data_IF_328610530644
#
_entry.id   IF_328610530644
#
_cell.length_a   1.000
_cell.length_b   1.000
_cell.length_c   1.000
_cell.angle_alpha   90.00
_cell.angle_beta   90.00
_cell.angle_gamma   90.00
#
_symmetry.space_group_name_H-M   'P 1'
#
loop_
_entity.id
_entity.type
_entity.pdbx_description
1 polymer ?
#
# COMPACT_ATOMS: atom_id res chain seq x y z
N UNK A 1 -5.76 -21.51 8.58
CA UNK A 1 -5.23 -21.80 9.13
C UNK A 1 -4.36 -20.19 9.44
N UNK A 2 -3.93 -19.93 10.87
CA UNK A 2 -3.16 -18.29 11.47
C UNK A 2 -1.76 -18.53 11.90
N UNK A 3 -1.22 -19.34 12.06
CA UNK A 3 0.10 -19.90 12.34
C UNK A 3 1.02 -19.32 11.81
N UNK A 4 2.37 -18.73 12.10
CA UNK A 4 3.49 -18.07 11.97
C UNK A 4 4.63 -19.01 12.33
N UNK A 5 6.00 -19.54 11.44
CA UNK A 5 6.88 -20.46 11.47
C UNK A 5 8.01 -19.70 11.17
N UNK A 6 8.81 -19.63 11.28
CA UNK A 6 10.29 -19.00 10.59
C UNK A 6 11.36 -20.42 10.36
N UNK A 7 12.00 -20.45 9.21
CA UNK A 7 12.79 -21.18 8.72
C UNK A 7 14.46 -20.15 9.33
N UNK A 8 15.32 -20.64 10.03
CA UNK A 8 16.59 -20.68 9.67
C UNK A 8 17.08 -20.69 8.55
N UNK A 9 17.88 -20.12 7.76
CA UNK A 9 18.16 -20.56 6.68
C UNK A 9 20.00 -21.15 6.61
N UNK A 10 20.26 -20.22 7.45
CA UNK A 10 21.91 -20.51 7.93
C UNK A 10 22.03 -21.98 8.85
N UNK A 11 21.12 -22.52 9.74
CA UNK A 11 20.86 -23.88 10.08
C UNK A 11 20.10 -24.81 9.64
N UNK A 12 18.97 -24.32 8.95
CA UNK A 12 18.22 -25.06 8.41
C UNK A 12 16.85 -25.89 9.46
N UNK A 13 16.72 -25.21 10.44
CA UNK A 13 16.18 -25.06 11.68
C UNK A 13 14.65 -24.31 12.06
N UNK A 14 13.72 -25.02 11.63
CA UNK A 14 12.48 -24.34 12.08
C UNK A 14 12.39 -24.00 13.22
N UNK A 15 11.97 -22.47 13.27
CA UNK A 15 11.42 -22.32 15.07
C UNK A 15 10.57 -22.38 15.49
N UNK A 16 9.64 -23.96 14.85
CA UNK A 16 8.63 -23.81 15.35
C UNK A 16 7.52 -22.77 15.49
N UNK A 17 6.24 -23.06 16.00
CA UNK A 17 5.22 -22.28 16.14
C UNK A 17 5.56 -20.87 17.05
N UNK A 18 5.80 -19.48 15.65
CA UNK A 18 5.67 -18.17 17.06
C UNK A 18 4.73 -18.13 18.11
N UNK A 19 5.52 -17.62 19.15
CA UNK A 19 4.05 -17.22 19.78
C UNK A 19 3.81 -15.71 20.22
N UNK A 20 2.10 -15.72 19.22
CA UNK A 20 2.24 -13.99 19.07
C UNK A 20 1.17 -13.76 20.51
N UNK A 21 1.52 -12.99 21.09
CA UNK A 21 0.88 -12.30 22.50
C UNK A 21 0.02 -11.36 21.75
N UNK A 22 -1.21 -11.09 21.99
CA UNK A 22 -2.05 -10.24 22.18
C UNK A 22 -3.28 -10.38 20.83
N UNK A 23 -3.50 -9.66 19.61
CA UNK A 23 -4.02 -9.27 18.71
C UNK A 23 -3.77 -9.95 17.83
N UNK A 24 -4.38 -10.87 16.78
CA UNK A 24 -3.80 -11.61 15.75
C UNK A 24 -4.58 -11.48 14.14
N UNK A 25 -4.42 -11.48 13.45
CA UNK A 25 -5.03 -11.97 11.88
C UNK A 25 -6.23 -12.67 12.22
N UNK A 26 -7.49 -13.05 11.48
CA UNK A 26 -8.19 -14.02 11.49
C UNK A 26 -7.40 -15.02 10.11
N UNK A 27 -7.86 -16.44 10.37
CA UNK A 27 -7.03 -17.66 9.41
C UNK A 27 -7.17 -16.68 7.98
N UNK A 28 -6.38 -17.24 7.29
CA UNK A 28 -6.63 -17.02 5.66
C UNK A 28 -5.18 -17.84 4.66
N UNK A 29 -6.01 -18.12 3.56
CA UNK A 29 -5.06 -18.16 2.42
C UNK A 29 -5.08 -17.41 1.46
N UNK A 30 -4.26 -17.57 0.11
CA UNK A 30 -3.81 -16.40 -1.08
C UNK A 30 -3.87 -15.11 -0.49
N UNK A 31 -3.18 -14.78 0.72
CA UNK A 31 -3.03 -13.79 0.99
C UNK A 31 -1.39 -13.00 0.76
N UNK A 32 -0.61 -11.78 0.88
CA UNK A 32 0.82 -11.82 0.70
C UNK A 32 1.03 -11.28 2.32
N UNK A 33 2.23 -11.53 2.08
CA UNK A 33 3.27 -11.17 3.64
C UNK A 33 4.29 -10.53 2.84
N UNK A 34 4.51 -9.13 3.03
CA UNK A 34 5.43 -8.20 2.69
C UNK A 34 6.41 -7.87 3.24
N UNK A 35 7.99 -7.84 3.44
CA UNK A 35 8.59 -7.02 3.76
C UNK A 35 8.76 -5.53 4.09
N UNK A 36 8.90 -5.25 4.88
CA UNK A 36 8.61 -3.22 4.90
C UNK A 36 9.67 -2.65 5.54
N UNK A 37 10.58 -3.57 5.97
CA UNK A 37 11.94 -3.04 7.04
C UNK A 37 12.52 -3.85 7.58
N UNK A 38 13.37 -4.12 8.17
CA UNK A 38 14.39 -5.08 8.57
C UNK A 38 13.48 -5.77 9.70
N UNK A 39 12.39 -5.22 10.81
CA UNK A 39 11.67 -5.70 11.71
C UNK A 39 10.58 -6.01 11.57
N UNK A 40 9.88 -5.86 9.84
CA UNK A 40 8.40 -5.79 10.04
C UNK A 40 7.73 -6.21 8.92
N UNK A 41 6.66 -6.85 8.65
CA UNK A 41 6.50 -7.82 7.44
C UNK A 41 4.95 -6.84 7.49
N UNK A 42 4.16 -6.77 6.47
CA UNK A 42 3.11 -6.31 6.11
C UNK A 42 2.09 -7.57 5.95
N UNK A 43 1.37 -7.58 6.13
CA UNK A 43 0.20 -8.80 5.64
C UNK A 43 -1.23 -8.27 4.79
N UNK A 44 -1.56 -8.48 4.17
CA UNK A 44 -2.67 -7.89 3.68
C UNK A 44 -3.91 -8.94 2.65
N UNK A 45 -5.29 -8.66 2.97
CA UNK A 45 -6.17 -9.76 2.02
C UNK A 45 -6.31 -10.82 2.44
N UNK A 46 -6.78 -11.99 1.42
CA UNK A 46 -6.74 -13.16 1.83
C UNK A 46 -8.34 -13.64 1.53
N UNK A 47 -8.57 -15.32 1.87
CA UNK A 47 -9.77 -15.58 2.02
C UNK A 47 -9.85 -16.21 3.32
N UNK A 48 -10.36 -15.89 4.27
CA UNK A 48 -10.51 -16.71 5.70
C UNK A 48 -11.35 -18.20 5.67
N UNK A 49 -11.06 -19.39 6.51
CA UNK A 49 -11.57 -20.61 6.04
C UNK A 49 -13.56 -20.25 6.31
N UNK A 50 -14.08 -18.78 6.71
CA UNK A 50 -15.42 -18.72 6.34
C UNK A 50 -16.09 -18.60 5.07
N UNK A 51 -15.08 -18.78 4.28
CA UNK A 51 -14.94 -18.48 2.34
C UNK A 51 -15.19 -16.42 2.47
N UNK A 52 -14.96 -15.81 3.75
CA UNK A 52 -15.11 -14.45 3.55
C UNK A 52 -13.72 -13.75 2.70
N UNK A 53 -13.93 -13.05 1.83
CA UNK A 53 -12.85 -12.17 1.17
C UNK A 53 -12.30 -11.62 2.22
N UNK A 54 -11.16 -10.83 2.10
CA UNK A 54 -10.53 -9.69 3.35
C UNK A 54 -9.97 -8.43 2.66
N UNK A 55 -10.12 -7.23 3.39
CA UNK A 55 -9.78 -6.34 2.79
C UNK A 55 -9.00 -5.57 3.82
N UNK A 56 -8.53 -6.11 5.42
CA UNK A 56 -8.19 -6.27 6.02
C UNK A 56 -6.37 -6.17 5.96
N UNK A 57 -5.22 -5.04 6.72
CA UNK A 57 -4.08 -5.35 6.58
C UNK A 57 -3.60 -4.83 7.89
N UNK A 58 -2.33 -5.91 8.49
CA UNK A 58 -2.01 -5.99 9.57
C UNK A 58 -0.51 -6.43 9.37
N UNK A 59 0.06 -5.32 10.73
CA UNK A 59 1.71 -5.03 10.13
C UNK A 59 2.37 -6.35 11.86
N UNK A 60 3.22 -6.83 11.10
CA UNK A 60 3.58 -7.86 12.23
C UNK A 60 5.20 -7.26 12.65
N UNK A 61 5.75 -6.94 14.45
CA UNK A 61 6.95 -7.10 14.02
C UNK A 61 7.51 -8.10 14.70
N UNK A 62 8.74 -8.07 13.77
CA UNK A 62 9.74 -9.62 14.24
C UNK A 62 10.08 -9.68 15.59
N UNK A 63 10.82 -8.56 16.21
CA UNK A 63 11.57 -8.23 17.71
C UNK A 63 10.28 -8.63 18.51
N UNK A 64 8.96 -8.15 18.38
CA UNK A 64 8.41 -8.21 19.73
C UNK A 64 7.11 -9.28 19.11
N UNK A 65 7.37 -10.16 17.99
CA UNK A 65 6.50 -11.03 17.97
C UNK A 65 5.05 -10.77 18.01
N UNK A 66 4.57 -9.69 17.58
CA UNK A 66 3.26 -9.15 17.64
C UNK A 66 2.59 -8.20 16.98
N UNK A 67 1.36 -8.40 16.58
CA UNK A 67 0.21 -7.49 15.03
C UNK A 67 0.24 -6.69 15.62
N UNK A 68 -0.42 -5.71 14.35
CA UNK A 68 -0.58 -4.70 14.82
C UNK A 68 -1.57 -4.59 13.26
N UNK A 69 -2.84 -4.20 13.70
CA UNK A 69 -3.68 -4.23 12.98
C UNK A 69 -3.98 -2.42 11.97
N UNK A 70 -4.21 -2.48 11.13
CA UNK A 70 -3.93 -0.94 10.12
C UNK A 70 -5.60 -0.58 9.75
N UNK A 71 -6.17 0.60 10.79
CA UNK A 71 -7.58 0.90 11.07
C UNK A 71 -7.39 1.81 9.51
N UNK A 72 -6.52 1.96 8.88
CA UNK A 72 -6.94 2.93 7.64
C UNK A 72 -7.17 2.90 6.45
N UNK A 73 -7.14 1.02 6.19
CA UNK A 73 -7.15 0.95 5.41
C UNK A 73 -8.54 0.83 4.83
N UNK A 74 -8.95 0.38 3.02
CA UNK A 74 -10.26 0.55 2.52
C UNK A 74 -11.20 -0.62 2.78
N UNK A 75 -11.68 -0.72 3.90
CA UNK A 75 -12.59 -2.16 4.07
C UNK A 75 -12.99 -2.45 2.95
N UNK A 76 -14.14 -1.65 1.58
CA UNK A 76 -14.55 -1.79 0.78
C UNK A 76 -13.70 -2.49 -0.30
N UNK A 77 -12.40 -3.06 -0.30
CA UNK A 77 -11.67 -3.14 -1.36
C UNK A 77 -10.79 -4.71 -1.22
N UNK A 78 -11.69 -5.71 -0.67
CA UNK A 78 -10.71 -7.15 -0.53
C UNK A 78 -10.28 -7.85 -1.77
N UNK A 79 -9.34 -8.36 -1.55
CA UNK A 79 -7.88 -8.95 -2.39
C UNK A 79 -7.53 -10.35 -1.92
N UNK A 80 -7.54 -10.99 -2.65
CA UNK A 80 -7.45 -12.44 -2.92
C UNK A 80 -6.84 -13.29 -4.19
N UNK A 81 -5.15 -13.91 -4.01
CA UNK A 81 -4.61 -14.22 -4.84
C UNK A 81 -3.65 -13.45 -6.03
N UNK A 82 -3.51 -11.81 -4.82
CA UNK A 82 -3.12 -10.79 -5.53
C UNK A 82 -1.51 -10.83 -5.06
N UNK A 83 -0.85 -10.24 -6.23
CA UNK A 83 0.91 -9.62 -5.90
C UNK A 83 0.54 -8.86 -5.05
N UNK A 84 1.49 -8.57 -4.28
CA UNK A 84 2.51 -6.89 -3.35
C UNK A 84 3.90 -6.77 -3.26
N UNK A 85 4.38 -5.93 -3.83
CA UNK A 85 5.76 -5.37 -3.62
C UNK A 85 6.12 -4.70 -2.76
N UNK A 86 6.88 -4.50 -2.26
CA UNK A 86 7.59 -3.13 -1.43
C UNK A 86 8.37 -1.92 -2.92
N UNK A 87 7.66 -0.67 -2.78
CA UNK A 87 8.38 0.27 -3.59
C UNK A 87 9.30 0.96 -2.82
N UNK A 88 9.91 1.61 -3.76
CA UNK A 88 10.88 2.35 -3.56
C UNK A 88 11.08 3.72 -2.18
N UNK A 89 9.40 3.74 -2.21
CA UNK A 89 9.63 5.15 -0.93
C UNK A 89 8.83 4.40 0.03
N UNK A 90 9.10 3.36 0.44
CA UNK A 90 8.21 2.30 1.75
C UNK A 90 6.81 2.47 1.50
N UNK A 91 6.39 2.58 0.06
CA UNK A 91 4.68 1.84 -0.08
C UNK A 91 4.33 0.41 -0.18
N UNK A 92 3.82 -0.37 -0.15
CA UNK A 92 3.68 -1.66 -0.84
C UNK A 92 2.64 -1.50 -1.52
N UNK A 93 2.79 -1.83 -2.89
CA UNK A 93 2.16 -2.01 -4.08
C UNK A 93 1.61 -3.11 -3.86
N UNK A 94 -0.18 -3.34 -4.08
CA UNK A 94 -0.70 -3.88 -4.49
C UNK A 94 -1.64 -4.58 -5.68
N UNK A 95 -1.43 -5.33 -6.45
CA UNK A 95 -2.02 -5.57 -7.94
C UNK A 95 -2.75 -7.23 -8.35
N UNK A 96 -3.43 -6.70 -8.94
CA UNK A 96 -4.26 -7.82 -9.30
C UNK A 96 -5.30 -8.54 -8.12
N UNK A 97 -5.07 -9.76 -8.65
CA UNK A 97 -6.01 -10.74 -7.54
C UNK A 97 -7.94 -10.96 -7.69
N UNK A 98 -8.45 -11.06 -7.33
CA UNK A 98 -10.03 -11.20 -6.97
C UNK A 98 -10.44 -10.62 -5.75
N UNK A 99 -11.62 -10.00 -6.15
CA UNK A 99 -12.62 -9.32 -4.95
C UNK A 99 -13.41 -10.50 -4.05
N UNK A 100 -13.56 -12.15 -4.94
CA UNK A 100 -15.11 -12.00 -4.72
C UNK A 100 -14.09 -13.75 -4.86
N UNK A 101 -14.85 -14.91 -3.94
CA UNK A 101 -14.48 -16.22 -3.90
C UNK A 101 -14.81 -16.85 -5.24
N UNK A 102 -13.69 -17.19 -5.62
CA UNK A 102 -13.40 -17.81 -7.08
C UNK A 102 -13.94 -19.54 -6.91
N UNK A 103 -14.47 -19.89 -5.99
CA UNK A 103 -15.88 -20.88 -6.02
C UNK A 103 -16.78 -20.98 -6.89
N UNK A 104 -17.64 -19.41 -6.69
CA UNK A 104 -18.67 -18.64 -6.58
C UNK A 104 -18.92 -18.32 -8.03
N UNK A 105 -17.89 -17.48 -8.60
CA UNK A 105 -17.97 -16.61 -9.30
C UNK A 105 -16.74 -16.15 -10.03
N UNK A 106 -16.25 -16.27 -11.50
CA UNK A 106 -15.16 -15.70 -11.96
C UNK A 106 -14.58 -14.27 -12.38
N UNK A 107 -15.59 -13.59 -12.00
CA UNK A 107 -15.89 -11.81 -12.63
C UNK A 107 -15.09 -10.96 -11.38
N UNK A 108 -14.81 -11.49 -10.70
CA UNK A 108 -14.06 -10.26 -9.11
C UNK A 108 -12.84 -10.13 -9.73
N UNK A 109 -12.15 -10.81 -11.20
CA UNK A 109 -10.91 -10.10 -11.34
C UNK A 109 -10.25 -8.22 -10.78
N UNK A 110 -9.89 -7.92 -11.01
CA UNK A 110 -9.26 -6.57 -10.47
C UNK A 110 -8.08 -6.65 -10.84
N UNK A 111 -8.22 -5.61 -11.85
CA UNK A 111 -6.48 -4.72 -12.45
C UNK A 111 -5.87 -3.19 -12.59
N UNK A 112 -6.80 -3.16 -10.80
CA UNK A 112 -6.54 -1.96 -10.33
C UNK A 112 -5.17 -1.80 -9.31
N UNK A 113 -4.51 -0.64 -9.35
CA UNK A 113 -3.29 -0.93 -7.95
C UNK A 113 -3.43 -0.46 -6.97
N UNK A 114 -3.43 -1.00 -5.87
CA UNK A 114 -3.65 -0.16 -3.90
C UNK A 114 -2.55 -0.15 -3.73
N UNK A 115 -1.90 1.24 -3.24
CA UNK A 115 -0.90 1.56 -2.52
C UNK A 115 -1.05 1.80 -1.17
N UNK A 116 -0.74 1.09 -0.47
CA UNK A 116 -0.62 1.31 0.75
C UNK A 116 0.82 1.77 1.71
N UNK A 117 0.62 3.12 2.18
CA UNK A 117 1.81 3.35 2.80
C UNK A 117 1.55 2.74 4.35
N UNK A 118 3.53 2.10 4.38
CA UNK A 118 3.11 1.34 5.71
C UNK A 118 4.21 2.04 6.69
N UNK A 119 4.75 2.88 6.14
CA UNK A 119 5.79 3.96 7.02
C UNK A 119 5.46 5.75 6.35
N UNK A 120 6.20 6.65 7.38
CA UNK A 120 6.54 7.93 6.98
C UNK A 120 7.28 7.89 5.84
N UNK A 121 6.86 9.20 5.11
CA UNK A 121 7.98 9.40 4.02
C UNK A 121 8.78 10.52 4.63
N UNK A 122 9.95 9.76 3.81
CA UNK A 122 11.29 10.30 4.00
C UNK A 122 11.32 11.67 3.99
N UNK A 123 12.04 12.08 4.76
CA UNK A 123 12.28 14.07 4.73
C UNK A 123 12.62 14.73 3.58
N UNK A 124 13.41 13.59 2.98
CA UNK A 124 13.73 14.00 1.15
C UNK A 124 12.55 13.86 0.35
N UNK A 125 11.38 12.74 0.52
CA UNK A 125 9.94 12.83 -0.70
C UNK A 125 9.45 13.81 -0.24
N UNK A 126 9.32 14.05 1.31
CA UNK A 126 8.41 15.48 1.70
C UNK A 126 8.53 16.93 1.04
N UNK A 127 10.00 17.22 1.46
CA UNK A 127 10.89 18.34 0.76
C UNK A 127 10.65 18.32 -0.92
N UNK A 128 10.90 17.33 -1.47
CA UNK A 128 10.73 16.77 -2.70
C UNK A 128 9.16 17.35 -3.58
N UNK A 129 8.25 17.13 -2.62
CA UNK A 129 6.88 17.12 -2.81
C UNK A 129 6.21 18.30 -2.45
N UNK A 130 7.06 19.17 -1.40
CA UNK A 130 6.66 20.42 -1.24
C UNK A 130 6.78 21.51 -2.04
N UNK A 131 8.67 21.44 -2.49
CA UNK A 131 8.96 21.79 -3.84
C UNK A 131 8.27 22.05 -4.86
N UNK A 132 7.96 20.67 -5.26
CA UNK A 132 6.82 20.40 -6.52
C UNK A 132 5.75 21.09 -6.48
N UNK A 133 4.58 21.24 -5.73
CA UNK A 133 3.37 21.57 -5.11
C UNK A 133 4.14 23.34 -5.25
N UNK A 134 5.33 23.87 -4.57
CA UNK A 134 5.34 25.28 -5.20
C UNK A 134 6.33 25.84 -6.11
N UNK A 135 6.21 25.22 -7.23
CA UNK A 135 7.26 25.07 -8.40
C UNK A 135 7.34 26.69 -9.15
N UNK A 136 6.45 27.25 -8.62
CA UNK A 136 5.76 28.49 -9.21
C UNK A 136 6.60 29.53 -8.36
N UNK A 137 6.74 29.17 -7.53
CA UNK A 137 7.61 30.34 -6.08
C UNK A 137 9.03 30.30 -6.23
N UNK A 138 9.58 28.85 -6.76
CA UNK A 138 10.70 28.32 -6.62
C UNK A 138 11.39 27.96 -8.01
N UNK A 139 10.56 29.02 -8.88
CA UNK A 139 11.15 29.08 -10.52
C UNK A 139 12.65 29.47 -10.24
N UNK A 140 13.19 30.40 -9.95
CA UNK A 140 14.24 30.92 -9.83
C UNK A 140 15.64 29.83 -9.04
N UNK A 141 15.46 29.63 -8.05
CA UNK A 141 16.11 28.23 -7.25
C UNK A 141 16.35 26.99 -7.82
N UNK A 142 14.92 26.38 -8.90
CA UNK A 142 15.37 25.31 -9.27
C UNK A 142 16.38 25.00 -10.28
N UNK A 143 16.55 25.68 -10.88
CA UNK A 143 17.70 25.17 -12.30
C UNK A 143 19.33 25.70 -11.42
N UNK A 144 19.42 25.90 -9.96
CA UNK A 144 20.08 25.76 -9.41
C UNK A 144 20.69 24.81 -8.37
N UNK A 145 19.98 23.99 -8.35
CA UNK A 145 19.65 22.55 -8.08
C UNK A 145 21.09 21.12 -8.75
N UNK A 146 21.91 20.80 -7.64
CA UNK A 146 22.57 19.71 -8.29
C UNK A 146 21.52 18.22 -9.23
N UNK A 147 22.21 18.44 -10.62
CA UNK A 147 21.55 17.87 -11.52
C UNK A 147 20.75 16.02 -11.24
N UNK A 148 20.59 15.27 -10.39
CA UNK A 148 20.21 14.61 -9.79
C UNK A 148 19.09 15.02 -8.85
N UNK A 149 19.55 15.61 -7.97
CA UNK A 149 17.93 16.39 -7.32
C UNK A 149 17.29 17.17 -8.34
N UNK A 150 17.51 17.94 -9.43
CA UNK A 150 17.03 19.08 -10.21
C UNK A 150 16.26 17.22 -11.28
N UNK A 151 16.12 16.44 -11.32
CA UNK A 151 15.46 15.64 -12.44
C UNK A 151 14.77 14.83 -11.31
N UNK A 152 14.56 14.78 -9.69
CA UNK A 152 13.81 14.27 -9.06
C UNK A 152 12.56 15.44 -8.75
N UNK A 153 13.19 16.55 -8.56
CA UNK A 153 11.96 17.78 -8.50
C UNK A 153 11.19 17.97 -9.68
N UNK A 154 11.94 17.79 -10.81
CA UNK A 154 11.42 18.41 -12.58
C UNK A 154 10.21 16.89 -12.50
N UNK A 155 10.66 15.81 -11.94
CA UNK A 155 9.23 14.43 -12.23
C UNK A 155 8.48 14.81 -11.07
N UNK A 156 8.66 15.22 -9.70
CA UNK A 156 7.40 16.09 -8.77
C UNK A 156 6.65 17.59 -9.48
N UNK A 157 7.34 17.98 -9.96
CA UNK A 157 6.78 19.16 -10.81
C UNK A 157 5.95 18.51 -11.62
N UNK A 158 6.15 17.62 -12.82
CA UNK A 158 5.27 17.20 -13.52
C UNK A 158 4.03 16.12 -12.71
N UNK A 159 4.76 15.42 -11.56
CA UNK A 159 3.47 14.86 -10.97
C UNK A 159 2.25 15.62 -10.34
N UNK A 160 2.54 16.35 -9.73
CA UNK A 160 1.80 17.33 -9.04
C UNK A 160 0.98 18.53 -10.21
N UNK A 161 1.37 18.83 -11.05
CA UNK A 161 1.01 19.46 -12.11
C UNK A 161 -0.52 18.58 -13.07
N UNK A 162 0.16 17.18 -13.15
CA UNK A 162 -1.15 15.80 -13.52
C UNK A 162 -2.07 16.02 -12.44
N UNK A 163 -1.64 16.03 -11.23
CA UNK A 163 -2.82 15.63 -10.25
C UNK A 163 -3.57 16.88 -9.71
N UNK A 164 -3.19 17.63 -9.89
CA UNK A 164 -3.84 19.18 -10.01
C UNK A 164 -4.87 19.29 -11.30
N UNK A 165 -4.68 18.71 -12.40
CA UNK A 165 -5.56 18.91 -13.36
C UNK A 165 -6.09 17.54 -12.98
N UNK A 166 -5.95 16.73 -12.83
CA UNK A 166 -7.19 15.14 -12.55
C UNK A 166 -7.94 15.58 -11.55
N UNK A 167 -7.89 16.57 -10.39
CA UNK A 167 -8.55 17.09 -9.31
C UNK A 167 -9.66 18.42 -9.88
N UNK A 168 -9.10 19.21 -10.48
CA UNK A 168 -9.93 19.82 -11.14
C UNK A 168 -10.83 19.86 -12.05
N UNK A 169 -10.84 18.50 -13.14
CA UNK A 169 -11.26 18.07 -13.95
C UNK A 169 -12.70 17.13 -13.21
N UNK A 170 -12.23 16.46 -11.52
CA UNK A 170 -13.25 15.48 -11.41
C UNK A 170 -14.05 16.65 -10.46
N UNK A 171 -14.15 17.57 -10.02
CA UNK A 171 -14.55 18.96 -9.01
C UNK A 171 -15.36 19.20 -10.33
N UNK A 172 -15.02 19.50 -11.65
CA UNK A 172 -16.21 20.04 -12.51
C UNK A 172 -16.88 18.92 -13.32
N UNK A 173 -16.55 17.51 -12.98
CA UNK A 173 -17.77 16.18 -13.71
C UNK A 173 -19.05 16.21 -12.03
N UNK A 174 -18.17 16.80 -10.58
CA UNK A 174 -18.87 16.84 -9.95
C UNK A 174 -20.06 18.07 -9.80
N UNK A 175 -19.32 19.55 -9.84
CA UNK A 175 -20.19 20.29 -10.33
C UNK A 175 -21.36 19.99 -11.10
N UNK A 176 -21.17 19.52 -12.72
CA UNK A 176 -22.11 19.50 -13.55
C UNK A 176 -23.16 18.28 -13.06
N UNK A 177 -22.95 17.12 -12.87
CA UNK A 177 -23.52 16.16 -11.66
C UNK A 177 -24.57 16.69 -11.40
N UNK A 178 -24.21 18.09 -10.39
CA UNK A 178 -25.12 18.38 -8.96
C UNK A 178 -26.01 18.92 -9.93
N UNK A 179 -25.95 20.08 -10.88
CA UNK A 179 -26.29 21.06 -11.87
C UNK A 179 -27.57 20.00 -12.81
N UNK A 180 -27.38 19.03 -12.89
CA UNK A 180 -28.14 18.06 -13.83
C UNK A 180 -29.55 17.76 -12.87
N UNK A 181 -29.05 17.43 -11.64
CA UNK A 181 -29.61 16.70 -10.79
C UNK A 181 -30.97 17.59 -9.55
N UNK A 182 -30.87 18.55 -10.13
CA UNK A 182 -31.87 19.57 -9.72
C UNK A 182 -32.85 20.15 -11.17
#
# INVERSE_FOLDING_TARGET
MNDLHCLNLDTWTWSGRINITGEKPKDRSWHTLTPIGDDRLFLFGGLSSDNVPLSDGWIHSITTNGWKQLTHLPKSRPRLWHTACLGKEGEVMVFGGSKDDLHFMDTGHCSDLLIFQTQPYSLLRLCLDCIGKNAALLKSQIPCLPSKLLQQVLKKITFWAAAHHRQEKKAETERQSQLTTT
#
